data_IF_227703141561
#
_entry.id   IF_227703141561
#
_cell.length_a   1.000
_cell.length_b   1.000
_cell.length_c   1.000
_cell.angle_alpha   90.00
_cell.angle_beta   90.00
_cell.angle_gamma   90.00
#
_symmetry.space_group_name_H-M   'P 1'
#
loop_
_entity.id
_entity.type
_entity.pdbx_description
1 polymer ?
#
# COMPACT_ATOMS: atom_id res chain seq x y z
N UNK A 1 31.78 5.92 -10.02
CA UNK A 1 31.00 4.67 -9.27
C UNK A 1 30.51 5.43 -7.79
N UNK A 2 31.63 6.60 -7.34
CA UNK A 2 30.43 7.17 -5.84
C UNK A 2 29.12 7.50 -5.91
N UNK A 3 28.90 8.54 -7.11
CA UNK A 3 26.84 8.63 -7.20
C UNK A 3 26.20 7.33 -6.93
N UNK A 4 26.93 6.26 -7.63
CA UNK A 4 25.81 5.39 -7.60
C UNK A 4 25.90 4.49 -5.59
N UNK A 5 26.85 5.24 -5.22
CA UNK A 5 26.71 4.43 -3.87
C UNK A 5 25.92 5.47 -2.89
N UNK A 6 25.95 6.40 -3.59
CA UNK A 6 25.50 7.40 -2.68
C UNK A 6 23.71 7.30 -2.94
N UNK A 7 23.89 7.20 -3.75
CA UNK A 7 22.06 6.62 -4.12
C UNK A 7 21.51 5.58 -3.14
N UNK A 8 22.27 4.55 -2.74
CA UNK A 8 22.24 3.20 -2.42
C UNK A 8 22.24 3.21 -0.77
N UNK A 9 23.42 4.36 -0.43
CA UNK A 9 23.01 4.99 1.22
C UNK A 9 22.06 5.45 1.12
N UNK A 10 21.50 6.90 0.64
CA UNK A 10 20.20 7.63 0.62
C UNK A 10 18.77 6.61 0.87
N UNK A 11 18.85 5.38 0.24
CA UNK A 11 17.87 4.89 -0.18
C UNK A 11 17.53 3.66 1.34
N UNK A 12 18.85 3.63 2.12
CA UNK A 12 18.67 3.12 3.36
C UNK A 12 18.01 4.55 4.92
N UNK A 13 17.98 5.40 4.40
CA UNK A 13 17.42 5.76 5.58
C UNK A 13 15.99 7.09 5.19
N UNK A 14 15.08 5.12 4.77
CA UNK A 14 13.78 5.94 4.67
C UNK A 14 13.29 5.72 6.27
N UNK A 15 12.32 6.12 6.84
CA UNK A 15 12.43 5.75 7.70
C UNK A 15 11.56 4.58 8.27
N UNK A 16 11.76 3.44 9.06
CA UNK A 16 11.16 2.53 9.25
C UNK A 16 9.48 2.84 9.71
N UNK A 17 8.92 3.21 9.45
CA UNK A 17 7.37 3.53 9.85
C UNK A 17 6.44 1.88 10.05
N UNK A 18 7.60 0.92 10.22
CA UNK A 18 6.88 0.01 10.68
C UNK A 18 6.83 -0.24 12.46
N UNK A 19 7.94 0.13 12.93
CA UNK A 19 8.27 0.09 14.40
C UNK A 19 7.32 1.36 15.06
N UNK A 20 6.56 2.22 14.78
CA UNK A 20 5.59 2.94 15.41
C UNK A 20 4.27 2.78 14.81
N UNK A 21 3.96 1.72 14.19
CA UNK A 21 2.74 0.77 14.19
C UNK A 21 2.78 -0.54 15.05
N UNK A 22 3.71 -0.89 15.35
CA UNK A 22 3.93 -2.02 16.25
C UNK A 22 3.85 -1.80 17.40
N UNK A 23 4.44 -0.70 17.87
CA UNK A 23 4.18 -0.16 19.12
C UNK A 23 2.86 0.47 19.60
N UNK A 24 2.07 1.16 18.49
CA UNK A 24 0.58 1.21 18.71
C UNK A 24 -0.05 -0.10 18.78
N UNK A 25 0.08 -1.31 18.13
CA UNK A 25 -0.94 -2.23 18.26
C UNK A 25 -0.49 -3.11 19.71
N UNK A 26 0.65 -2.86 20.31
CA UNK A 26 1.23 -3.11 21.76
C UNK A 26 0.71 -2.85 22.68
N UNK A 27 -0.31 -2.04 22.37
CA UNK A 27 -1.01 -0.14 23.92
C UNK A 27 -2.15 -0.67 23.84
N UNK A 28 -3.25 -1.57 23.00
CA UNK A 28 -4.24 -1.61 23.33
C UNK A 28 -4.70 -3.04 24.05
N UNK A 29 -4.42 -2.93 25.70
CA UNK A 29 -4.88 -3.73 26.45
C UNK A 29 -6.50 -3.41 26.56
N UNK A 30 -7.18 -5.01 26.33
CA UNK A 30 -8.00 -5.06 26.78
C UNK A 30 -8.70 -3.94 27.99
N UNK A 31 -9.22 -3.60 28.45
CA UNK A 31 -10.29 -2.84 29.65
C UNK A 31 -10.66 -4.12 30.18
N UNK A 32 -10.09 -4.57 31.08
CA UNK A 32 -10.48 -5.36 32.58
C UNK A 32 -10.79 -4.48 33.18
N UNK A 33 -11.97 -4.57 33.18
CA UNK A 33 -12.70 -3.79 34.72
C UNK A 33 -12.46 -4.66 35.76
N UNK A 34 -11.14 -4.42 36.76
CA UNK A 34 -10.99 -4.72 37.99
C UNK A 34 -12.36 -3.71 38.57
N UNK A 35 -13.32 -5.27 38.99
CA UNK A 35 -14.13 -4.67 40.31
C UNK A 35 -13.49 -4.34 41.39
N UNK A 36 -13.30 -2.61 41.30
CA UNK A 36 -13.20 -2.57 42.95
C UNK A 36 -13.99 -2.46 43.38
N UNK A 37 -14.48 -3.11 44.37
CA UNK A 37 -14.97 -3.16 45.26
C UNK A 37 -15.10 -1.82 46.15
N UNK A 38 -16.20 -0.99 45.77
CA UNK A 38 -16.10 0.36 46.57
C UNK A 38 -16.64 0.21 47.74
N UNK A 39 -15.72 0.25 49.00
CA UNK A 39 -16.42 0.12 50.23
C UNK A 39 -17.30 1.01 50.64
N UNK A 40 -18.67 0.87 50.71
CA UNK A 40 -19.77 1.70 51.14
C UNK A 40 -19.89 1.76 52.64
N UNK A 41 -19.09 2.82 53.39
CA UNK A 41 -19.41 2.50 54.84
C UNK A 41 -19.96 3.85 54.70
N UNK A 42 -21.00 4.91 54.31
CA UNK A 42 -22.36 5.41 55.05
C UNK A 42 -23.55 4.81 54.77
N UNK A 43 -24.34 4.83 55.83
CA UNK A 43 -25.76 4.27 54.98
C UNK A 43 -26.46 5.31 54.24
N UNK A 44 -26.92 4.54 53.16
CA UNK A 44 -27.88 4.84 52.10
C UNK A 44 -28.75 4.15 51.63
N UNK A 45 -29.88 4.25 51.27
CA UNK A 45 -31.12 3.79 51.32
C UNK A 45 -31.12 3.02 49.47
N UNK A 46 -31.06 1.48 50.11
CA UNK A 46 -31.04 0.70 48.46
C UNK A 46 -31.66 1.62 47.54
N UNK A 47 -30.89 1.53 46.51
CA UNK A 47 -31.63 2.48 44.99
C UNK A 47 -32.13 1.19 44.56
N UNK A 48 -33.82 1.59 44.31
CA UNK A 48 -34.91 1.04 44.19
C UNK A 48 -34.52 0.57 42.84
N UNK A 49 -34.76 -1.31 42.72
CA UNK A 49 -34.48 -2.16 41.96
C UNK A 49 -35.45 -1.66 40.52
N UNK A 50 -36.39 -0.63 40.70
CA UNK A 50 -37.39 -0.72 39.21
C UNK A 50 -37.01 0.09 38.97
N UNK A 51 -37.34 -0.21 37.35
CA UNK A 51 -36.60 0.33 35.98
C UNK A 51 -37.22 1.76 35.77
N UNK A 52 -38.56 1.67 35.91
CA UNK A 52 -39.19 2.93 35.73
C UNK A 52 -38.72 4.40 36.52
N UNK A 53 -38.56 4.19 37.69
CA UNK A 53 -37.57 4.52 38.68
C UNK A 53 -36.47 5.46 38.61
N UNK A 54 -35.54 4.00 38.27
CA UNK A 54 -34.42 4.40 37.60
C UNK A 54 -34.72 5.65 36.22
N UNK A 55 -35.55 5.53 35.40
CA UNK A 55 -35.51 6.36 34.56
C UNK A 55 -36.63 7.77 34.62
N UNK A 56 -37.33 7.74 35.48
CA UNK A 56 -37.39 8.81 36.15
C UNK A 56 -36.66 10.15 36.40
N UNK A 57 -35.51 8.76 37.33
CA UNK A 57 -34.58 9.89 38.54
C UNK A 57 -33.82 10.29 37.35
N UNK A 58 -33.33 9.39 35.70
CA UNK A 58 -32.57 10.09 35.10
C UNK A 58 -33.24 11.00 34.10
N UNK A 59 -34.77 11.00 34.03
CA UNK A 59 -35.18 11.71 33.27
C UNK A 59 -35.37 13.47 33.92
N UNK A 60 -35.22 13.47 34.98
CA UNK A 60 -35.50 14.27 36.26
C UNK A 60 -33.87 15.10 36.36
N UNK A 61 -33.12 14.73 35.91
CA UNK A 61 -31.44 15.21 35.77
C UNK A 61 -31.78 16.11 34.92
N UNK A 62 -30.68 17.74 35.38
CA UNK A 62 -31.16 18.74 34.70
C UNK A 62 -30.37 18.86 33.89
N UNK A 63 -30.53 19.65 31.97
CA UNK A 63 -30.17 19.47 30.94
C UNK A 63 -28.26 19.82 30.50
N UNK A 64 -28.30 21.06 31.64
CA UNK A 64 -26.73 21.57 32.12
C UNK A 64 -26.39 20.34 32.66
N UNK A 65 -26.55 19.52 32.88
CA UNK A 65 -25.03 18.67 33.41
C UNK A 65 -24.82 18.12 32.34
N UNK A 66 -25.43 18.06 31.22
CA UNK A 66 -25.09 16.76 29.91
C UNK A 66 -23.93 17.94 29.54
N UNK A 67 -23.41 19.11 29.80
CA UNK A 67 -22.45 19.56 28.78
C UNK A 67 -20.84 19.74 29.48
N UNK A 68 -19.98 19.56 28.35
CA UNK A 68 -18.45 19.32 28.38
C UNK A 68 -17.85 20.12 29.23
N UNK A 69 -18.29 21.57 29.37
CA UNK A 69 -17.61 22.87 30.00
C UNK A 69 -17.76 22.99 31.33
N UNK A 70 -19.18 22.23 31.46
CA UNK A 70 -20.16 22.86 32.77
C UNK A 70 -19.13 22.55 33.85
N UNK A 71 -19.42 23.48 34.73
CA UNK A 71 -19.06 24.18 36.38
C UNK A 71 -19.91 23.05 37.44
N UNK A 72 -20.39 21.77 37.15
CA UNK A 72 -21.71 21.22 37.94
C UNK A 72 -20.92 21.70 39.76
N UNK A 73 -19.96 21.93 40.20
CA UNK A 73 -19.63 22.63 41.86
C UNK A 73 -20.37 24.01 41.67
N UNK A 74 -20.00 25.03 40.97
CA UNK A 74 -20.23 26.62 40.83
C UNK A 74 -21.64 26.58 40.35
N UNK A 75 -22.21 25.82 40.04
CA UNK A 75 -23.81 26.18 39.83
C UNK A 75 -24.55 25.58 40.71
N UNK A 76 -24.13 24.37 41.87
CA UNK A 76 -24.89 23.77 42.59
C UNK A 76 -24.92 24.91 44.26
N UNK A 77 -23.81 25.78 43.85
CA UNK A 77 -23.27 26.53 45.03
C UNK A 77 -23.88 27.95 44.25
N UNK A 78 -23.84 28.49 43.64
CA UNK A 78 -24.37 29.96 43.23
C UNK A 78 -26.10 29.30 43.31
N UNK A 79 -26.85 28.57 42.79
CA UNK A 79 -28.21 28.51 42.49
C UNK A 79 -28.83 27.73 43.72
N UNK A 80 -28.41 26.91 44.75
CA UNK A 80 -28.81 26.48 46.10
C UNK A 80 -28.30 27.45 47.30
N UNK A 81 -26.89 27.78 47.32
CA UNK A 81 -26.77 27.89 48.98
C UNK A 81 -26.12 29.58 48.97
N UNK A 82 -26.65 29.86 47.61
CA UNK A 82 -26.60 31.06 47.67
C UNK A 82 -25.25 32.10 48.23
N UNK A 83 -24.43 33.24 48.61
CA UNK A 83 -23.73 34.17 48.91
C UNK A 83 -23.67 33.64 50.48
N UNK A 84 -24.55 33.02 51.20
CA UNK A 84 -24.78 33.22 52.55
C UNK A 84 -24.95 31.64 53.32
N UNK A 85 -25.22 30.61 52.35
CA UNK A 85 -25.37 29.31 52.93
C UNK A 85 -26.53 29.13 54.05
N UNK A 86 -27.59 29.68 54.30
CA UNK A 86 -28.68 30.30 55.00
C UNK A 86 -28.97 28.82 55.78
N UNK A 87 -29.24 28.07 54.57
CA UNK A 87 -30.27 26.75 54.52
C UNK A 87 -29.32 25.42 54.29
N UNK A 88 -28.94 25.06 55.29
CA UNK A 88 -28.36 23.61 55.61
C UNK A 88 -28.96 22.59 55.44
N UNK A 89 -30.33 22.63 55.49
CA UNK A 89 -31.32 21.54 55.53
C UNK A 89 -31.44 21.27 54.22
N UNK A 90 -31.90 22.06 53.53
CA UNK A 90 -32.20 22.21 52.10
C UNK A 90 -31.26 21.94 51.11
N UNK A 91 -29.86 22.30 51.72
CA UNK A 91 -28.49 21.45 50.21
C UNK A 91 -28.23 20.37 50.97
N UNK A 92 -28.65 19.65 52.32
CA UNK A 92 -28.37 18.07 52.47
C UNK A 92 -29.40 17.43 51.74
N UNK A 93 -30.92 17.91 51.47
CA UNK A 93 -31.79 16.70 50.84
C UNK A 93 -31.28 17.22 49.28
N UNK A 94 -30.76 18.46 48.79
CA UNK A 94 -30.20 18.70 47.40
C UNK A 94 -29.30 17.61 47.04
N UNK A 95 -28.26 17.72 48.30
CA UNK A 95 -27.12 16.73 48.17
C UNK A 95 -27.80 14.94 48.00
N UNK A 96 -28.36 14.72 48.74
CA UNK A 96 -29.44 13.15 48.87
C UNK A 96 -29.82 12.90 47.23
N UNK A 97 -30.79 13.90 46.89
CA UNK A 97 -31.01 13.85 45.05
C UNK A 97 -30.08 13.56 44.31
N UNK A 98 -28.94 14.87 44.31
CA UNK A 98 -28.06 14.37 43.59
C UNK A 98 -27.39 13.07 43.20
N UNK A 99 -26.90 12.24 44.80
CA UNK A 99 -26.48 11.39 45.01
C UNK A 99 -27.64 10.21 44.00
N UNK A 100 -28.93 9.91 44.53
CA UNK A 100 -29.79 9.19 43.82
C UNK A 100 -29.27 9.31 42.58
N UNK A 101 -29.36 10.58 41.48
CA UNK A 101 -29.66 10.75 40.20
C UNK A 101 -28.61 10.30 39.73
N UNK A 102 -26.94 11.19 40.64
CA UNK A 102 -25.70 9.91 40.10
C UNK A 102 -25.60 8.33 40.09
N UNK A 103 -25.85 7.99 41.60
CA UNK A 103 -26.38 6.60 41.40
C UNK A 103 -27.01 5.58 40.19
N UNK A 104 -28.56 6.87 39.89
CA UNK A 104 -28.98 5.85 38.39
C UNK A 104 -27.91 5.83 37.15
N UNK A 105 -27.67 7.00 36.80
CA UNK A 105 -27.22 7.00 35.70
C UNK A 105 -25.85 6.49 35.46
N UNK A 106 -25.05 6.07 37.13
CA UNK A 106 -23.72 5.55 36.77
C UNK A 106 -24.17 4.18 36.47
N UNK A 107 -24.94 3.85 36.85
CA UNK A 107 -25.94 2.15 37.05
C UNK A 107 -26.30 2.26 35.45
N UNK A 108 -27.06 2.91 34.87
CA UNK A 108 -27.63 3.29 33.40
C UNK A 108 -26.74 2.82 32.62
N UNK A 109 -25.47 3.77 32.37
CA UNK A 109 -23.92 3.70 31.88
C UNK A 109 -23.54 2.33 32.13
N UNK A 110 -23.37 2.01 33.02
CA UNK A 110 -22.46 0.71 33.00
C UNK A 110 -23.21 -0.62 32.82
N UNK A 111 -24.77 -0.27 32.81
CA UNK A 111 -26.16 -1.59 32.09
C UNK A 111 -25.26 -1.29 30.47
N UNK A 112 -25.52 -0.09 29.78
CA UNK A 112 -25.23 0.35 28.44
C UNK A 112 -23.71 -0.05 28.08
N UNK A 113 -22.87 -0.14 28.57
CA UNK A 113 -21.92 -0.31 28.43
C UNK A 113 -21.62 -2.00 27.95
N UNK A 114 -22.24 -2.83 29.61
CA UNK A 114 -22.31 -3.74 29.24
C UNK A 114 -23.23 -4.58 28.05
N UNK A 115 -23.87 -4.03 27.73
CA UNK A 115 -24.90 -4.45 26.50
C UNK A 115 -24.26 -3.69 25.12
N UNK A 116 -23.76 -2.89 25.23
CA UNK A 116 -22.62 -2.68 23.93
C UNK A 116 -21.46 -3.43 23.69
N UNK A 117 -20.97 -3.95 24.67
CA UNK A 117 -19.35 -4.39 24.42
C UNK A 117 -19.31 -5.63 23.60
N UNK A 118 -20.46 -6.53 23.82
CA UNK A 118 -20.19 -7.18 22.39
C UNK A 118 -20.33 -7.06 21.09
N UNK A 119 -21.12 -5.62 20.43
CA UNK A 119 -21.33 -5.58 19.30
C UNK A 119 -19.45 -4.78 19.32
N UNK A 120 -18.91 -4.02 20.36
CA UNK A 120 -17.75 -3.46 20.36
C UNK A 120 -16.94 -4.79 19.96
N UNK A 121 -16.55 -5.93 20.54
CA UNK A 121 -16.01 -6.85 20.49
C UNK A 121 -16.21 -7.63 18.62
N UNK A 122 -17.32 -7.38 18.27
CA UNK A 122 -17.41 -7.86 16.87
C UNK A 122 -17.00 -7.23 16.15
N UNK A 123 -17.08 -6.13 16.21
CA UNK A 123 -16.69 -5.28 15.23
C UNK A 123 -14.92 -4.93 15.39
N UNK A 124 -14.30 -4.98 16.92
CA UNK A 124 -13.19 -5.37 16.46
C UNK A 124 -12.08 -6.40 16.01
N UNK A 125 -13.31 -7.50 16.40
CA UNK A 125 -12.68 -8.74 15.65
C UNK A 125 -12.61 -8.40 14.02
N UNK A 126 -13.33 -7.69 13.35
CA UNK A 126 -13.70 -7.32 11.81
C UNK A 126 -12.16 -6.37 11.57
N UNK A 127 -12.29 -5.59 12.36
CA UNK A 127 -11.06 -4.52 12.02
C UNK A 127 -9.53 -5.80 12.09
N UNK A 128 -9.63 -6.52 13.13
CA UNK A 128 -8.19 -7.23 13.27
C UNK A 128 -8.36 -8.04 11.79
N UNK A 129 -9.51 -8.90 11.47
CA UNK A 129 -8.90 -9.67 10.17
C UNK A 129 -9.09 -8.96 9.30
N UNK A 130 -9.69 -7.86 8.65
CA UNK A 130 -9.18 -7.30 7.69
C UNK A 130 -7.90 -6.42 7.90
N UNK A 131 -7.12 -6.73 9.06
CA UNK A 131 -5.73 -5.92 9.26
C UNK A 131 -4.80 -7.08 8.99
N UNK A 132 -5.12 -8.38 8.88
CA UNK A 132 -4.29 -9.63 8.69
C UNK A 132 -4.68 -9.80 7.41
N UNK A 133 -5.94 -9.83 6.74
CA UNK A 133 -5.74 -9.85 5.08
C UNK A 133 -5.30 -8.60 4.44
N UNK A 134 -5.09 -7.69 4.98
CA UNK A 134 -4.13 -6.47 4.40
C UNK A 134 -3.02 -6.76 4.17
N UNK A 135 -2.61 -7.30 5.54
CA UNK A 135 -1.10 -7.87 5.60
C UNK A 135 -0.18 -8.61 4.98
N UNK A 136 -1.36 -10.05 4.56
CA UNK A 136 -1.76 -11.18 3.72
C UNK A 136 -1.31 -10.58 2.20
N UNK A 137 -2.30 -9.87 2.07
CA UNK A 137 -2.48 -9.54 -0.05
C UNK A 137 -1.07 -8.56 0.19
N UNK A 138 -0.44 -7.09 1.05
CA UNK A 138 0.46 -6.49 0.72
C UNK A 138 1.68 -7.47 0.43
N UNK A 139 2.30 -8.70 1.55
CA UNK A 139 2.77 -9.72 1.10
C UNK A 139 3.43 -10.36 -0.07
N UNK A 140 1.78 -10.92 -0.24
CA UNK A 140 1.80 -11.46 -1.72
C UNK A 140 2.40 -10.43 -2.82
N UNK A 141 1.83 -9.18 -2.79
CA UNK A 141 1.84 -8.12 -3.56
C UNK A 141 3.42 -7.71 -3.83
N UNK A 142 4.49 -7.99 -2.55
CA UNK A 142 5.64 -8.01 -2.43
C UNK A 142 6.42 -8.57 -3.16
N UNK A 143 6.09 -10.04 -3.12
CA UNK A 143 6.54 -11.33 -3.65
C UNK A 143 6.43 -11.56 -5.54
N UNK A 144 5.04 -11.16 -5.73
CA UNK A 144 4.86 -11.06 -6.74
C UNK A 144 5.53 -9.75 -7.73
N UNK A 145 5.56 -8.81 -6.66
CA UNK A 145 6.57 -7.85 -7.87
C UNK A 145 8.18 -8.13 -7.85
N UNK A 146 8.69 -8.95 -6.62
CA UNK A 146 9.81 -9.21 -6.59
C UNK A 146 10.30 -10.00 -7.70
N UNK A 147 9.49 -11.28 -7.73
CA UNK A 147 9.70 -12.63 -9.34
C UNK A 147 9.14 -12.09 -10.40
N UNK A 148 8.70 -11.11 -10.53
CA UNK A 148 8.43 -10.34 -11.61
C UNK A 148 9.39 -9.70 -12.24
N UNK A 149 10.24 -8.69 -11.18
CA UNK A 149 11.37 -8.07 -11.39
C UNK A 149 12.54 -9.20 -11.98
N UNK A 150 12.71 -10.42 -10.84
CA UNK A 150 13.62 -11.19 -11.35
C UNK A 150 13.39 -12.15 -12.59
N UNK A 151 11.85 -12.17 -13.30
CA UNK A 151 11.70 -12.46 -14.58
C UNK A 151 11.61 -11.92 -15.36
N UNK A 152 11.77 -10.76 -15.34
CA UNK A 152 11.87 -9.37 -16.75
C UNK A 152 13.58 -9.53 -16.76
N UNK A 153 14.55 -9.33 -15.46
CA UNK A 153 15.69 -9.66 -15.64
C UNK A 153 16.20 -10.56 -16.54
N UNK A 154 15.34 -12.04 -16.45
CA UNK A 154 16.28 -12.97 -16.89
C UNK A 154 15.58 -13.80 -18.26
N UNK A 155 14.28 -13.29 -18.47
CA UNK A 155 13.63 -13.57 -19.63
C UNK A 155 13.51 -12.73 -20.44
N UNK A 156 13.11 -11.61 -20.07
CA UNK A 156 13.14 -10.05 -21.03
C UNK A 156 14.36 -9.64 -21.43
N UNK A 157 15.50 -9.38 -20.75
CA UNK A 157 17.02 -9.72 -21.34
C UNK A 157 17.72 -10.33 -21.90
N UNK A 158 17.44 -11.29 -21.44
CA UNK A 158 18.39 -12.62 -22.22
C UNK A 158 17.27 -13.11 -23.97
N UNK A 159 16.01 -12.51 -23.94
CA UNK A 159 15.36 -12.94 -25.51
C UNK A 159 16.03 -11.70 -26.22
N UNK A 160 15.90 -10.39 -25.52
CA UNK A 160 16.23 -9.29 -26.01
C UNK A 160 17.67 -9.66 -27.14
N UNK A 161 18.61 -9.99 -26.01
CA UNK A 161 20.16 -10.54 -26.28
C UNK A 161 19.88 -11.28 -27.69
N UNK A 162 19.37 -12.61 -27.38
CA UNK A 162 18.77 -12.92 -28.69
C UNK A 162 18.68 -12.60 -29.82
N UNK A 163 17.78 -12.05 -29.73
CA UNK A 163 17.07 -11.23 -30.61
C UNK A 163 18.21 -9.92 -31.28
N UNK A 164 18.71 -9.10 -30.84
CA UNK A 164 19.74 -8.42 -31.44
C UNK A 164 20.65 -9.60 -31.80
N UNK A 165 21.31 -10.37 -31.38
CA UNK A 165 22.42 -11.42 -31.77
C UNK A 165 21.84 -12.18 -33.39
N UNK A 166 20.83 -12.28 -33.20
CA UNK A 166 20.02 -13.21 -34.65
C UNK A 166 20.19 -12.10 -35.61
N UNK A 167 19.56 -10.68 -35.32
CA UNK A 167 19.28 -9.62 -36.11
C UNK A 167 20.78 -9.34 -36.73
N UNK A 168 21.85 -9.55 -36.31
CA UNK A 168 23.04 -9.03 -36.37
C UNK A 168 23.45 -10.37 -37.21
N UNK A 169 23.33 -11.19 -36.95
CA UNK A 169 23.78 -12.54 -37.87
C UNK A 169 23.12 -12.12 -39.18
N UNK A 170 21.83 -12.33 -39.25
CA UNK A 170 21.27 -11.80 -40.61
C UNK A 170 21.59 -11.04 -41.65
N UNK A 171 22.08 -9.65 -40.68
CA UNK A 171 22.66 -8.74 -41.79
C UNK A 171 24.19 -9.09 -42.12
N UNK A 172 24.87 -10.24 -41.32
CA UNK A 172 26.51 -10.22 -41.79
C UNK A 172 26.64 -11.68 -42.72
N UNK A 173 25.05 -12.12 -42.75
CA UNK A 173 24.91 -13.49 -43.59
C UNK A 173 24.83 -12.69 -45.25
N UNK A 174 23.90 -11.40 -44.81
CA UNK A 174 23.76 -10.56 -45.99
C UNK A 174 24.94 -9.92 -46.90
N UNK A 175 25.48 -8.93 -46.10
CA UNK A 175 26.69 -8.35 -46.71
C UNK A 175 27.89 -9.49 -46.74
N UNK A 176 27.61 -11.06 -46.08
CA UNK A 176 28.62 -11.94 -46.57
C UNK A 176 28.22 -12.15 -48.26
N UNK A 177 26.88 -12.38 -48.11
CA UNK A 177 26.51 -13.56 -49.93
C UNK A 177 26.92 -12.18 -50.77
N UNK A 178 26.72 -10.43 -50.13
CA UNK A 178 27.16 -9.60 -51.27
C UNK A 178 28.49 -9.63 -51.61
N UNK A 179 29.26 -10.01 -50.82
CA UNK A 179 30.65 -10.22 -50.83
C UNK A 179 31.04 -11.10 -51.69
N UNK A 180 30.61 -12.18 -51.32
CA UNK A 180 30.89 -13.60 -51.92
C UNK A 180 30.35 -13.18 -53.80
N UNK A 181 29.11 -12.74 -54.41
CA UNK A 181 28.35 -12.29 -55.29
C UNK A 181 29.53 -10.99 -56.41
N UNK A 182 30.29 -10.08 -55.16
CA UNK A 182 30.85 -8.97 -55.60
C UNK A 182 32.28 -9.80 -55.95
N UNK A 183 33.39 -10.84 -55.26
CA UNK A 183 34.00 -11.36 -55.31
C UNK A 183 34.20 -12.47 -56.75
N UNK A 184 32.83 -12.85 -56.79
CA UNK A 184 32.56 -13.74 -57.86
C UNK A 184 32.68 -13.37 -59.13
N UNK A 185 32.35 -12.03 -59.56
CA UNK A 185 32.18 -11.28 -60.68
C UNK A 185 33.27 -10.39 -60.95
N UNK A 186 34.29 -9.96 -60.00
CA UNK A 186 35.91 -9.89 -59.78
C UNK A 186 36.31 -10.99 -61.03
N UNK A 187 36.17 -12.23 -60.40
CA UNK A 187 36.87 -13.37 -60.79
C UNK A 187 36.02 -13.39 -62.62
N UNK A 188 34.91 -13.47 -62.53
CA UNK A 188 34.35 -13.23 -63.81
C UNK A 188 35.22 -12.65 -64.79
N UNK A 189 35.43 -11.61 -64.61
CA UNK A 189 36.01 -9.90 -65.08
C UNK A 189 37.57 -10.71 -65.61
N UNK A 190 38.61 -11.48 -64.46
CA UNK A 190 40.13 -11.91 -64.68
C UNK A 190 39.43 -13.18 -65.91
N UNK A 191 39.02 -13.80 -65.35
CA UNK A 191 38.37 -14.83 -66.76
C UNK A 191 37.93 -14.54 -67.86
N UNK A 192 37.22 -13.63 -68.25
CA UNK A 192 36.96 -13.05 -69.03
C UNK A 192 38.39 -12.22 -70.13
N UNK A 193 38.73 -11.50 -69.19
CA UNK A 193 40.44 -11.34 -69.76
C UNK A 193 41.09 -12.23 -70.08
N UNK A 194 41.34 -13.45 -69.27
CA UNK A 194 41.98 -14.44 -70.25
C UNK A 194 41.71 -15.07 -71.23
N UNK A 195 40.18 -15.43 -71.36
CA UNK A 195 39.87 -15.74 -72.69
C UNK A 195 39.92 -14.72 -73.92
N UNK A 196 39.64 -13.68 -73.70
CA UNK A 196 39.46 -12.75 -74.45
C UNK A 196 41.64 -13.03 -75.18
N UNK A 197 42.42 -12.98 -74.19
CA UNK A 197 44.05 -13.23 -74.88
C UNK A 197 44.43 -14.33 -75.05
N UNK A 198 43.17 -15.78 -75.31
CA UNK A 198 43.51 -16.86 -75.40
C UNK A 198 42.77 -17.06 -76.99
N UNK A 199 41.94 -16.11 -77.29
CA UNK A 199 41.36 -15.88 -78.52
C UNK A 199 39.70 -16.71 -78.71
N UNK A 200 39.71 -17.11 -77.21
CA UNK A 200 38.21 -18.32 -77.33
C UNK A 200 37.09 -17.65 -77.15
N UNK A 201 36.61 -16.73 -77.71
CA UNK A 201 35.49 -15.56 -78.02
C UNK A 201 34.27 -16.63 -78.00
N UNK A 202 33.91 -17.11 -78.50
CA UNK A 202 32.93 -17.61 -77.31
C UNK A 202 32.05 -18.11 -76.37
N UNK A 203 33.35 -18.74 -75.62
CA UNK A 203 33.18 -19.26 -73.88
C UNK A 203 33.52 -17.34 -73.53
N UNK A 204 34.07 -16.59 -73.67
CA UNK A 204 34.00 -15.16 -73.20
C UNK A 204 32.44 -14.28 -73.63
N UNK A 205 31.56 -14.92 -74.54
CA UNK A 205 30.44 -13.88 -75.14
C UNK A 205 29.73 -14.67 -73.86
N UNK A 206 29.68 -16.28 -73.57
CA UNK A 206 28.80 -16.90 -72.55
C UNK A 206 28.96 -16.16 -71.05
N UNK A 207 30.25 -15.95 -71.03
CA UNK A 207 30.44 -15.85 -69.21
C UNK A 207 30.34 -14.14 -69.75
N UNK A 208 30.66 -13.06 -70.19
CA UNK A 208 29.73 -12.30 -70.08
C UNK A 208 28.10 -12.58 -70.13
N UNK A 209 27.79 -12.67 -70.82
CA UNK A 209 26.59 -12.93 -70.50
C UNK A 209 25.66 -13.33 -69.27
N UNK A 210 26.23 -14.58 -68.44
CA UNK A 210 26.16 -14.84 -67.05
C UNK A 210 26.48 -13.52 -66.59
N UNK A 211 27.80 -12.98 -66.67
CA UNK A 211 27.86 -11.94 -65.93
C UNK A 211 26.86 -10.33 -65.96
N UNK A 212 26.41 -10.89 -66.62
CA UNK A 212 25.24 -9.56 -66.96
C UNK A 212 23.90 -9.86 -66.18
N UNK A 213 23.52 -11.06 -65.99
CA UNK A 213 22.60 -11.48 -65.21
C UNK A 213 22.45 -11.46 -63.69
N UNK A 214 24.04 -11.33 -63.18
CA UNK A 214 24.57 -10.99 -61.62
C UNK A 214 24.33 -9.67 -61.54
N UNK A 215 24.54 -8.64 -62.83
CA UNK A 215 24.15 -7.04 -62.42
C UNK A 215 23.16 -6.33 -62.23
N UNK A 216 22.26 -7.77 -62.88
CA UNK A 216 21.23 -6.80 -62.90
C UNK A 216 20.35 -6.75 -60.99
N UNK A 217 20.57 -8.03 -59.99
CA UNK A 217 20.48 -7.70 -59.46
C UNK A 217 21.23 -6.63 -58.43
N UNK A 218 22.26 -5.97 -58.91
CA UNK A 218 23.09 -4.79 -58.32
C UNK A 218 22.60 -3.77 -59.00
N UNK A 219 21.61 -2.94 -59.67
CA UNK A 219 20.60 -2.39 -60.40
C UNK A 219 20.70 -1.42 -58.85
N UNK A 220 19.73 -2.06 -58.03
CA UNK A 220 19.72 -1.32 -56.61
C UNK A 220 20.67 -0.81 -56.26
N UNK A 221 21.75 -1.16 -56.11
CA UNK A 221 23.17 -0.53 -55.50
C UNK A 221 23.79 0.45 -55.91
N UNK A 222 22.99 1.01 -57.07
CA UNK A 222 23.11 2.31 -57.77
C UNK A 222 23.46 3.43 -57.07
N UNK A 223 24.00 3.22 -56.47
CA UNK A 223 24.79 4.71 -55.29
C UNK A 223 24.90 5.55 -56.30
N UNK A 224 24.04 6.59 -56.34
CA UNK A 224 23.47 8.16 -56.90
C UNK A 224 24.84 8.50 -58.10
N UNK A 225 24.48 8.99 -59.23
CA UNK A 225 25.18 9.77 -60.12
C UNK A 225 26.36 10.28 -59.97
#
# INVERSE_FOLDING_TARGET
MDKILRLVSQRSKLPNGIEEVEKSVSSFQPLTLSKQTINSSVDSPNPTRDPHVMQELINNVEDVYYSMTFDSGKYEIENIAGPNCRELSKLKLRLLALDRQNKAVSRRVSELVLEKHPQYEAELKGVLSLQSDNWETLCMCREIRNSLKQADKTLVLSRLIVLRNHRRQLRLKQTLNILFRLRNLQNNVHRLDTLIKQGDFYDAIQLHRESLVLLEDFRSYRCIE
#
